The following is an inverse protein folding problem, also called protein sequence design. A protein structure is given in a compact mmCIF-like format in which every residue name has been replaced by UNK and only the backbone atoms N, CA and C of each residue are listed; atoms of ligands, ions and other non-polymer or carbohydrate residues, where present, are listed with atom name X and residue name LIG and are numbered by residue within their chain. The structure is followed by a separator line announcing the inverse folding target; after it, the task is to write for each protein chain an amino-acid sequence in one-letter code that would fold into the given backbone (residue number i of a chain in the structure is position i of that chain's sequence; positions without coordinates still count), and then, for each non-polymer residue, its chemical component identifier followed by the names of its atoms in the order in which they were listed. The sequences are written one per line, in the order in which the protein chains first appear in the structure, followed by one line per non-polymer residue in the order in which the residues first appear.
data_IF_992123064572
#
_entry.id   IF_992123064572
#
_cell.length_a   1.000
_cell.length_b   1.000
_cell.length_c   1.000
_cell.angle_alpha   90.00
_cell.angle_beta   90.00
_cell.angle_gamma   90.00
#
_symmetry.space_group_name_H-M   'P 1'
#
loop_
_entity.id
_entity.type
_entity.pdbx_description
1 polymer ?
#
# COMPACT_ATOMS: atom_id res chain seq x y z
N UNK A 1 0.54 -0.76 14.25
CA UNK A 1 1.85 -0.74 13.72
C UNK A 1 1.70 -1.46 11.91
N UNK A 2 2.14 -0.59 10.90
CA UNK A 2 1.38 -0.27 10.18
C UNK A 2 3.19 -0.70 9.15
N UNK A 3 3.13 -2.11 8.25
CA UNK A 3 4.27 -2.70 7.35
C UNK A 3 4.14 -1.48 6.32
N UNK A 4 5.11 -0.97 5.66
CA UNK A 4 5.11 -0.56 4.64
C UNK A 4 6.44 -0.72 3.20
N UNK A 5 6.33 -1.46 2.47
CA UNK A 5 7.50 -1.91 1.92
C UNK A 5 7.59 -2.07 0.35
N UNK A 6 8.61 -1.17 -0.28
CA UNK A 6 8.98 -1.12 -1.46
C UNK A 6 10.10 -1.65 -2.35
N UNK A 7 10.10 -2.56 -3.30
CA UNK A 7 10.97 -2.61 -3.83
C UNK A 7 10.92 -2.65 -5.26
N UNK A 8 11.57 -1.34 -5.99
CA UNK A 8 11.82 -1.56 -7.34
C UNK A 8 10.25 -0.23 -7.53
N UNK A 9 9.10 -1.08 -8.43
CA UNK A 9 7.89 -0.70 -8.75
C UNK A 9 7.22 -1.18 -7.86
N UNK A 10 7.19 -2.10 -7.16
CA UNK A 10 6.55 -3.31 -6.37
C UNK A 10 6.06 -2.10 -4.47
N UNK A 11 5.24 -2.02 -4.74
CA UNK A 11 4.86 -1.90 -3.13
C UNK A 11 3.65 -2.36 -2.63
N UNK A 12 4.13 -2.87 -1.08
CA UNK A 12 3.42 -3.69 -0.20
C UNK A 12 2.79 -2.84 1.21
N UNK A 13 1.55 -3.08 1.46
CA UNK A 13 0.71 -2.15 2.63
C UNK A 13 0.32 -3.64 3.42
N UNK A 14 0.59 -3.33 4.63
CA UNK A 14 -0.11 -4.26 5.74
C UNK A 14 -0.77 -3.16 6.91
N UNK A 15 -2.15 -3.14 6.45
CA UNK A 15 -2.30 -2.18 6.90
C UNK A 15 -4.36 -2.42 7.40
N UNK A 16 -4.15 -2.02 8.50
CA UNK A 16 -6.01 -2.40 9.32
C UNK A 16 -6.22 -3.35 8.73
N UNK A 17 -5.63 -4.86 9.18
CA UNK A 17 -5.85 -6.21 8.60
C UNK A 17 -6.01 -6.54 7.21
N UNK A 18 -6.22 -5.85 6.23
CA UNK A 18 -5.56 -5.56 4.74
C UNK A 18 -4.00 -5.80 4.44
N UNK A 19 -3.87 -6.67 3.38
CA UNK A 19 -2.62 -6.52 2.70
C UNK A 19 -3.14 -5.97 0.92
N UNK A 20 -2.20 -4.73 0.85
CA UNK A 20 -1.67 -3.97 -0.57
C UNK A 20 -0.97 -4.69 -1.17
N UNK A 21 -0.96 -5.37 -2.25
CA UNK A 21 -0.19 -5.99 -2.83
C UNK A 21 0.34 -5.22 -4.27
N UNK A 22 0.52 -3.90 -4.45
CA UNK A 22 0.74 -3.17 -5.55
C UNK A 22 2.03 -3.74 -6.58
N UNK A 23 2.02 -3.96 -7.42
CA UNK A 23 3.07 -3.87 -9.05
C UNK A 23 2.49 -4.83 -9.97
N UNK A 24 3.54 -5.21 -10.96
CA UNK A 24 3.08 -5.54 -12.14
C UNK A 24 2.50 -6.91 -12.24
N UNK A 25 0.95 -6.92 -12.64
CA UNK A 25 0.59 -8.07 -12.77
C UNK A 25 1.16 -8.96 -14.37
N UNK A 26 0.73 -9.89 -14.92
CA UNK A 26 1.05 -10.95 -15.46
C UNK A 26 1.38 -10.09 -16.75
N UNK A 27 0.63 -9.09 -17.03
CA UNK A 27 0.50 -8.15 -18.77
C UNK A 27 1.39 -7.22 -18.60
N UNK A 28 2.14 -6.62 -17.41
CA UNK A 28 2.92 -5.82 -16.84
C UNK A 28 2.26 -4.35 -16.53
N UNK A 29 0.46 -4.73 -16.36
CA UNK A 29 -0.16 -3.84 -15.72
C UNK A 29 -0.01 -3.57 -14.33
N UNK A 30 -0.40 -2.09 -13.89
CA UNK A 30 -0.15 -2.12 -12.88
C UNK A 30 -1.16 -1.71 -12.03
N UNK A 31 -1.97 -3.22 -10.78
CA UNK A 31 -2.87 -3.25 -10.60
C UNK A 31 -2.29 -3.67 -8.55
N UNK A 32 -3.60 -3.44 -7.75
CA UNK A 32 -3.55 -4.07 -6.10
C UNK A 32 -3.82 -5.52 -6.06
N UNK A 33 -3.63 -7.22 -5.80
CA UNK A 33 -4.41 -7.87 -5.32
C UNK A 33 -4.40 -7.60 -3.47
N UNK A 34 -5.57 -7.17 -3.18
CA UNK A 34 -5.76 -6.85 -2.17
C UNK A 34 -6.34 -8.07 -1.53
N UNK A 35 -5.49 -8.57 -0.04
CA UNK A 35 -6.34 -9.66 0.36
C UNK A 35 -6.89 -9.01 2.07
N UNK A 36 -7.40 -9.02 2.20
CA UNK A 36 -8.22 -8.81 3.60
C UNK A 36 -7.65 -10.08 4.56
N UNK A 37 -7.41 -10.13 5.64
CA UNK A 37 -7.26 -10.76 6.69
C UNK A 37 -7.77 -10.99 7.72
N UNK A 38 -8.92 -9.86 8.05
CA UNK A 38 -10.52 -10.45 8.62
C UNK A 38 -11.29 -11.05 7.93
N UNK A 39 -12.01 -12.35 8.82
CA UNK A 39 -12.95 -13.12 8.60
C UNK A 39 -14.28 -12.06 8.57
N UNK A 40 -14.61 -11.58 7.52
CA UNK A 40 -15.97 -10.40 7.56
C UNK A 40 -16.95 -11.31 7.71
N UNK A 41 -17.37 -12.63 7.09
CA UNK A 41 -18.44 -13.14 6.82
C UNK A 41 -17.73 -14.63 6.30
N UNK A 42 -19.09 -15.85 7.01
CA UNK A 42 -18.08 -17.21 6.12
C UNK A 42 -19.75 -18.15 5.58
N UNK A 43 -18.99 -18.60 4.38
CA UNK A 43 -19.87 -19.14 3.74
C UNK A 43 -19.84 -20.64 3.53
N UNK A 44 -21.22 -21.34 3.99
CA UNK A 44 -21.10 -23.01 3.95
C UNK A 44 -20.25 -22.96 5.30
N UNK A 45 -20.31 -22.60 6.19
CA UNK A 45 -19.52 -22.71 7.24
C UNK A 45 -17.89 -22.34 7.35
N UNK A 46 -17.56 -22.34 6.31
CA UNK A 46 -15.98 -22.05 5.89
C UNK A 46 -15.84 -20.45 6.02
N UNK A 47 -14.59 -20.21 6.49
CA UNK A 47 -14.82 -18.24 6.92
C UNK A 47 -14.25 -17.83 5.02
N UNK A 48 -14.53 -16.97 5.07
CA UNK A 48 -14.27 -16.06 3.95
C UNK A 48 -13.05 -15.05 3.33
N UNK A 49 -12.83 -14.71 2.76
CA UNK A 49 -11.41 -14.18 2.45
C UNK A 49 -11.07 -13.58 1.91
N UNK A 50 -12.10 -12.30 1.68
CA UNK A 50 -12.55 -11.72 0.23
C UNK A 50 -11.33 -11.11 -0.25
N UNK A 51 -11.21 -10.84 -1.89
CA UNK A 51 -9.88 -10.40 -2.73
C UNK A 51 -10.72 -9.11 -2.90
N UNK A 52 -10.13 -8.03 -3.09
CA UNK A 52 -10.41 -7.44 -4.00
C UNK A 52 -9.39 -6.36 -4.71
N UNK A 53 -9.52 -5.36 -5.99
CA UNK A 53 -8.56 -5.01 -6.81
C UNK A 53 -8.70 -3.57 -6.61
N UNK A 54 -7.73 -2.54 -6.97
CA UNK A 54 -7.75 -1.63 -6.45
C UNK A 54 -6.56 -0.86 -7.35
N UNK A 55 -6.15 0.13 -7.38
CA UNK A 55 -5.26 0.56 -8.04
C UNK A 55 -4.15 1.56 -7.23
N UNK A 56 -2.97 1.51 -7.44
CA UNK A 56 -2.22 2.05 -6.47
C UNK A 56 -1.11 3.47 -8.29
N UNK A 57 -1.01 4.49 -8.12
CA UNK A 57 -0.50 5.21 -9.07
C UNK A 57 0.89 6.37 -8.43
N UNK A 58 1.62 6.12 -8.84
CA UNK A 58 3.12 7.01 -8.74
C UNK A 58 2.70 8.50 -8.99
N UNK A 59 2.52 9.59 -8.68
CA UNK A 59 2.13 10.59 -9.48
C UNK A 59 3.05 11.57 -8.72
N UNK A 60 4.05 12.18 -9.42
CA UNK A 60 5.16 13.66 -8.79
C UNK A 60 5.60 12.84 -7.61
N UNK A 61 5.92 11.71 -7.05
CA UNK A 61 6.31 11.23 -5.41
C UNK A 61 5.21 10.92 -4.63
N UNK A 62 3.90 11.23 -5.06
CA UNK A 62 2.35 10.87 -4.07
C UNK A 62 2.29 9.53 -4.52
N UNK A 63 2.13 8.35 -4.04
CA UNK A 63 1.38 7.20 -4.29
C UNK A 63 -0.24 7.10 -3.60
N UNK A 64 -0.91 7.54 -5.12
CA UNK A 64 -2.13 7.28 -5.54
C UNK A 64 -2.91 6.36 -5.08
N UNK A 65 -3.98 6.10 -4.28
CA UNK A 65 -4.50 4.94 -4.17
C UNK A 65 -6.20 4.96 -4.47
N UNK A 66 -6.68 4.49 -5.84
CA UNK A 66 -7.58 4.17 -6.31
C UNK A 66 -8.65 3.44 -6.42
N UNK A 67 -9.64 3.26 -5.21
CA UNK A 67 -10.91 2.70 -5.27
C UNK A 67 -11.07 1.82 -6.71
N UNK A 68 -11.48 0.34 -6.84
CA UNK A 68 -12.15 -0.41 -7.80
C UNK A 68 -11.24 -0.10 -8.99
N UNK A 69 -9.55 0.40 -9.04
CA UNK A 69 -8.87 0.36 -9.85
C UNK A 69 -8.72 1.70 -10.91
N UNK A 70 -10.18 2.44 -10.95
CA UNK A 70 -10.07 3.81 -11.86
C UNK A 70 -11.30 4.60 -10.91
N UNK A 71 -11.62 4.46 -9.96
CA UNK A 71 -12.27 5.43 -9.18
C UNK A 71 -11.60 6.37 -8.43
N UNK A 72 -12.06 7.51 -7.55
CA UNK A 72 -11.56 8.40 -7.03
C UNK A 72 -10.44 7.93 -5.97
N UNK A 73 -9.00 8.97 -6.19
CA UNK A 73 -8.17 8.79 -5.02
C UNK A 73 -8.88 8.91 -3.63
N UNK A 74 -8.76 7.86 -2.99
CA UNK A 74 -9.26 7.88 -1.37
C UNK A 74 -8.24 8.06 -0.69
N UNK A 75 -6.68 7.94 -1.30
CA UNK A 75 -5.49 8.07 -0.10
C UNK A 75 -4.51 8.31 -1.25
N UNK A 76 -4.18 9.29 -0.59
CA UNK A 76 -2.51 9.81 -0.71
C UNK A 76 -1.55 9.37 0.26
N UNK A 77 -0.56 8.85 -0.37
CA UNK A 77 0.67 8.64 0.56
C UNK A 77 2.32 9.48 0.03
N UNK A 78 3.00 9.79 0.80
CA UNK A 78 3.81 10.55 0.57
C UNK A 78 4.62 11.04 1.79
N UNK A 79 6.18 11.30 1.37
CA UNK A 79 7.06 11.31 2.36
C UNK A 79 6.96 13.14 2.66
N UNK A 80 6.84 13.26 3.86
CA UNK A 80 6.90 14.66 4.56
C UNK A 80 7.78 15.00 5.44
N UNK A 81 9.26 15.29 5.01
CA UNK A 81 10.85 14.81 5.92
C UNK A 81 10.76 13.56 6.16
N UNK A 82 10.88 13.35 7.36
CA UNK A 82 11.33 11.49 7.44
C UNK A 82 9.95 11.45 8.16
N UNK A 83 8.88 11.73 7.91
CA UNK A 83 7.22 11.22 8.45
C UNK A 83 6.65 10.28 6.95
N UNK A 84 5.94 9.34 6.98
CA UNK A 84 5.04 9.03 6.37
C UNK A 84 3.93 9.34 6.34
N UNK A 85 3.28 10.01 5.53
CA UNK A 85 1.64 11.25 5.42
C UNK A 85 0.73 10.08 4.77
N UNK A 86 -0.15 9.75 5.29
CA UNK A 86 -1.42 9.58 4.94
C UNK A 86 -2.25 10.50 4.88
N UNK A 87 -2.91 10.77 3.39
CA UNK A 87 -3.83 11.51 3.62
C UNK A 87 -5.40 11.33 3.21
N UNK A 88 -6.07 11.14 3.55
CA UNK A 88 -7.47 10.36 3.14
C UNK A 88 -8.49 11.47 2.32
N UNK A 89 -9.48 10.71 1.47
CA UNK A 89 -10.29 11.50 0.70
C UNK A 89 -11.29 12.80 1.67
N UNK A 90 -11.70 12.40 2.92
CA UNK A 90 -12.04 13.20 4.14
C UNK A 90 -11.39 14.28 4.39
N UNK A 91 -10.51 14.46 4.21
CA UNK A 91 -9.40 15.30 4.87
C UNK A 91 -8.69 15.02 5.64
N UNK A 92 -9.01 14.01 6.26
CA UNK A 92 -8.04 13.73 7.25
C UNK A 92 -6.55 13.30 7.47
N UNK A 93 -5.75 13.12 8.22
CA UNK A 93 -4.20 12.85 8.26
C UNK A 93 -3.45 12.26 8.95
N UNK A 94 -2.94 11.37 8.69
CA UNK A 94 -2.28 10.30 9.89
C UNK A 94 -0.51 10.90 9.81
N UNK A 95 0.01 11.19 9.89
CA UNK A 95 1.52 11.18 10.03
C UNK A 95 2.02 9.77 10.91
N UNK A 96 3.20 9.48 10.47
CA UNK A 96 4.00 7.87 10.92
C UNK A 96 5.24 8.26 10.85
N UNK A 97 6.01 8.09 12.34
CA UNK A 97 7.39 8.15 12.50
C UNK A 97 7.68 6.25 12.16
N UNK A 98 8.61 6.62 11.46
CA UNK A 98 9.55 5.24 11.18
C UNK A 98 9.82 4.16 12.68
N UNK A 99 9.45 3.17 12.81
CA UNK A 99 10.35 1.92 14.12
C UNK A 99 11.46 1.71 13.93
N UNK A 100 11.68 1.95 12.83
CA UNK A 100 13.45 1.08 12.48
C UNK A 100 14.25 2.23 11.04
N UNK A 101 15.28 2.39 11.00
CA UNK A 101 16.22 3.15 9.71
C UNK A 101 16.70 2.24 9.45
N UNK A 102 17.61 2.09 8.00
CA UNK A 102 18.49 1.50 7.56
C UNK A 102 19.91 1.87 7.66
N UNK A 103 21.13 1.55 8.37
CA UNK A 103 22.11 1.90 8.64
C UNK A 103 22.61 2.59 7.34
N UNK A 104 23.28 3.98 8.04
CA UNK A 104 23.72 4.58 6.32
C UNK A 104 24.17 4.12 5.57
N UNK A 105 25.48 3.20 6.11
CA UNK A 105 26.26 2.03 5.24
C UNK A 105 24.95 1.01 3.90
N UNK A 106 24.04 1.19 4.26
CA UNK A 106 22.93 0.23 3.69
C UNK A 106 22.05 0.72 3.25
N UNK A 107 21.99 2.37 2.84
CA UNK A 107 20.59 3.36 2.46
C UNK A 107 20.51 2.72 0.96
N UNK A 108 21.88 2.47 0.49
CA UNK A 108 21.70 2.96 -1.27
C UNK A 108 22.65 1.33 -1.18
N UNK A 109 21.62 0.34 -2.26
CA UNK A 109 22.12 -0.96 -2.69
C UNK A 109 23.46 -0.27 -3.38
N UNK A 110 24.42 -1.32 -3.28
CA UNK A 110 25.60 -1.97 -4.67
C UNK A 110 24.97 -1.99 -5.66
N UNK A 111 26.00 -1.55 -6.55
CA UNK A 111 25.77 -1.63 -8.06
C UNK A 111 26.00 -3.05 -8.31
N UNK A 112 24.78 -3.33 -9.07
CA UNK A 112 25.46 -5.26 -9.31
C UNK A 112 26.37 -5.36 -11.05
#
# INVERSE_FOLDING_TARGET
VERIEQCGRRVVVTSSGIIHDYGPNSTLGENTNDTEGSVVFRIGGKPYCPRTSASMIWNQGVLEFHVFGWGPVVVRRYLDGEQLVWEYADGSVTRMDRICTFPERERVPRPR
#
